data_IF_473158812921
#
_entry.id   IF_473158812921
#
_cell.length_a   1.000
_cell.length_b   1.000
_cell.length_c   1.000
_cell.angle_alpha   90.00
_cell.angle_beta   90.00
_cell.angle_gamma   90.00
#
_symmetry.space_group_name_H-M   'P 1'
#
loop_
_entity.id
_entity.type
_entity.pdbx_description
1 polymer ?
#
# COMPACT_ATOMS: atom_id res chain seq x y z
N UNK A 1 -10.11 -30.85 6.03
CA UNK A 1 -9.96 -29.42 5.11
C UNK A 1 -10.40 -27.76 5.67
N UNK A 2 -9.15 -26.93 5.83
CA UNK A 2 -10.23 -25.76 6.11
C UNK A 2 -10.13 -24.83 5.16
N UNK A 3 -11.53 -23.99 4.76
CA UNK A 3 -12.01 -23.37 3.98
C UNK A 3 -12.12 -22.07 4.46
N UNK A 4 -11.29 -20.78 3.82
CA UNK A 4 -10.89 -19.46 3.94
C UNK A 4 -11.79 -18.70 2.83
N UNK A 5 -12.65 -18.07 3.48
CA UNK A 5 -13.81 -17.05 2.46
C UNK A 5 -12.49 -16.17 1.16
N UNK A 6 -13.14 -15.83 0.56
CA UNK A 6 -12.66 -15.53 -0.58
C UNK A 6 -13.63 -13.89 -1.31
N UNK A 7 -13.28 -12.86 -0.92
CA UNK A 7 -13.87 -12.20 -1.99
C UNK A 7 -13.10 -11.06 -2.47
N UNK A 8 -13.22 -11.13 -4.16
CA UNK A 8 -12.96 -10.65 -5.63
C UNK A 8 -13.16 -9.27 -5.61
N UNK A 9 -12.75 -8.79 -5.62
CA UNK A 9 -12.62 -6.84 -6.39
C UNK A 9 -12.07 -5.97 -7.54
N UNK A 10 -12.54 -5.63 -8.68
CA UNK A 10 -12.35 -5.58 -10.26
C UNK A 10 -12.48 -3.96 -9.97
N UNK A 11 -12.00 -3.08 -10.36
CA UNK A 11 -11.74 -1.74 -10.88
C UNK A 11 -11.47 -0.46 -9.34
N UNK A 12 -12.52 0.60 -9.33
CA UNK A 12 -12.42 1.01 -8.55
C UNK A 12 -13.17 0.77 -7.07
N UNK A 13 -12.83 1.59 -5.96
CA UNK A 13 -13.16 0.96 -4.62
C UNK A 13 -14.75 1.67 -4.58
N UNK A 14 -15.65 0.79 -3.92
CA UNK A 14 -17.18 0.62 -4.04
C UNK A 14 -17.69 0.58 -3.10
N UNK A 15 -18.93 0.57 -2.80
CA UNK A 15 -19.54 0.07 -1.30
C UNK A 15 -19.83 -1.19 -1.26
N UNK A 16 -19.59 -2.19 -1.88
CA UNK A 16 -19.39 -3.78 -1.49
C UNK A 16 -17.88 -4.29 -1.46
N UNK A 17 -16.72 -3.51 -1.80
CA UNK A 17 -15.47 -3.85 -1.63
C UNK A 17 -15.51 -3.63 -0.31
N UNK A 18 -15.98 -2.11 0.61
CA UNK A 18 -16.09 -2.02 1.53
C UNK A 18 -16.50 -2.45 2.52
N UNK A 19 -17.16 -3.57 2.05
CA UNK A 19 -18.10 -4.42 3.20
C UNK A 19 -16.97 -5.26 3.27
N UNK A 20 -15.62 -6.11 2.31
CA UNK A 20 -14.36 -6.73 2.87
C UNK A 20 -13.61 -5.83 4.06
N UNK A 21 -14.00 -6.19 5.13
CA UNK A 21 -12.65 -5.84 6.02
C UNK A 21 -11.22 -5.53 5.57
N UNK A 22 -10.72 -6.42 5.17
CA UNK A 22 -9.25 -6.16 4.91
C UNK A 22 -8.98 -5.75 3.69
N UNK A 23 -10.49 -4.80 2.62
CA UNK A 23 -9.82 -4.25 1.81
C UNK A 23 -10.54 -2.86 2.17
N UNK A 24 -11.34 -2.93 3.33
CA UNK A 24 -11.43 -1.34 3.54
C UNK A 24 -10.26 -1.11 4.54
N UNK A 25 -9.86 -1.73 4.98
CA UNK A 25 -8.05 -1.39 5.46
C UNK A 25 -7.35 -1.57 4.66
N UNK A 26 -7.09 -1.75 3.86
CA UNK A 26 -6.16 -1.71 2.38
C UNK A 26 -6.93 0.14 1.74
N UNK A 27 -8.03 0.39 1.61
CA UNK A 27 -8.56 1.16 0.89
C UNK A 27 -8.17 2.31 2.05
N UNK A 28 -8.62 2.33 3.34
CA UNK A 28 -8.47 3.55 4.39
C UNK A 28 -6.93 3.37 4.14
N UNK A 29 -5.93 2.90 4.38
CA UNK A 29 -4.20 2.94 4.45
C UNK A 29 -3.91 3.66 3.03
N UNK A 30 -4.39 3.36 1.98
CA UNK A 30 -4.61 4.14 0.60
C UNK A 30 -4.95 5.66 0.44
N UNK A 31 -5.82 5.38 0.70
CA UNK A 31 -6.67 6.88 1.44
C UNK A 31 -5.58 8.11 1.45
N UNK A 32 -5.42 7.53 2.73
CA UNK A 32 -4.51 8.43 4.20
C UNK A 32 -3.14 8.92 3.43
N UNK A 33 -2.38 7.58 3.05
CA UNK A 33 -1.15 8.21 2.53
C UNK A 33 -0.93 8.80 0.97
N UNK A 34 -2.35 8.87 0.27
CA UNK A 34 -2.10 9.67 -0.89
C UNK A 34 -2.87 11.33 -0.56
N UNK A 35 -3.70 11.46 0.47
CA UNK A 35 -3.49 12.70 1.16
C UNK A 35 -3.25 13.39 1.47
N UNK A 36 -2.22 13.04 2.39
CA UNK A 36 -0.96 13.70 2.48
C UNK A 36 0.43 12.65 2.80
N UNK A 37 1.39 13.42 1.89
CA UNK A 37 2.55 12.25 1.70
C UNK A 37 3.40 12.58 2.53
N UNK A 38 3.32 13.75 3.77
CA UNK A 38 4.01 13.73 4.89
C UNK A 38 3.71 12.71 6.12
N UNK A 39 3.05 12.28 6.05
CA UNK A 39 2.39 10.85 6.88
C UNK A 39 2.00 11.36 8.18
N UNK A 40 1.42 12.22 8.48
CA UNK A 40 1.16 13.11 9.68
C UNK A 40 0.80 11.69 10.69
N UNK A 41 0.37 10.75 10.16
CA UNK A 41 -0.49 9.50 11.58
C UNK A 41 0.79 9.14 12.17
N UNK A 42 0.49 8.25 13.45
CA UNK A 42 1.77 7.84 14.01
C UNK A 42 2.30 6.64 13.71
N UNK A 43 3.26 6.49 13.23
CA UNK A 43 3.54 4.98 12.86
C UNK A 43 3.19 3.59 12.77
N UNK A 44 2.53 3.41 13.92
CA UNK A 44 1.57 2.59 14.71
C UNK A 44 0.22 2.50 13.93
N UNK A 45 0.22 3.52 13.04
CA UNK A 45 -1.34 3.84 12.61
C UNK A 45 -2.03 2.65 11.83
N UNK A 46 -1.08 1.88 11.26
CA UNK A 46 -1.22 0.85 9.72
C UNK A 46 -0.61 -0.27 9.64
N UNK A 47 1.01 -0.04 10.50
CA UNK A 47 1.94 -0.74 10.63
C UNK A 47 1.60 -1.50 12.18
N UNK A 48 2.52 -2.63 12.65
CA UNK A 48 2.63 -3.66 13.50
C UNK A 48 3.79 -3.02 14.13
N UNK A 49 4.24 -2.83 15.72
CA UNK A 49 5.86 -2.71 15.84
C UNK A 49 6.64 -3.83 14.99
N UNK A 50 6.11 -4.63 14.74
CA UNK A 50 6.31 -6.54 14.35
C UNK A 50 6.61 -6.59 13.03
N UNK A 51 6.14 -5.71 12.61
CA UNK A 51 6.12 -5.54 11.24
C UNK A 51 7.11 -5.36 10.14
N UNK A 52 7.35 -6.74 9.21
CA UNK A 52 8.17 -6.46 7.49
C UNK A 52 7.36 -6.34 6.23
N UNK A 53 8.36 -5.19 5.94
CA UNK A 53 8.28 -4.76 4.75
C UNK A 53 9.20 -5.29 3.33
N UNK A 54 9.04 -5.57 2.69
CA UNK A 54 9.82 -6.78 1.69
C UNK A 54 9.32 -5.43 0.28
N UNK A 55 10.37 -4.56 -0.40
CA UNK A 55 10.41 -3.64 -1.42
C UNK A 55 10.68 -4.49 -2.70
N UNK A 56 10.27 -4.14 -3.71
CA UNK A 56 10.72 -5.17 -5.06
C UNK A 56 12.69 -4.96 -5.26
N UNK A 57 13.26 -4.60 -4.17
CA UNK A 57 14.96 -4.16 -4.75
C UNK A 57 15.43 -5.13 -3.78
N UNK A 58 15.11 -6.29 -2.84
CA UNK A 58 15.39 -6.99 -2.32
C UNK A 58 15.27 -6.17 -0.75
N UNK A 59 15.40 -5.14 -0.62
CA UNK A 59 15.50 -4.41 0.64
C UNK A 59 14.36 -4.92 1.45
N UNK A 60 14.50 -5.15 3.01
CA UNK A 60 14.12 -5.29 3.73
C UNK A 60 14.14 -4.21 5.19
N UNK A 61 12.40 -3.42 5.77
CA UNK A 61 12.29 -2.65 6.76
C UNK A 61 11.87 -3.40 7.88
N UNK A 62 11.86 -3.13 8.84
CA UNK A 62 11.67 -3.95 9.84
C UNK A 62 10.69 -2.62 11.20
N UNK A 63 9.80 -3.19 11.09
CA UNK A 63 8.63 -2.40 12.38
C UNK A 63 8.26 -0.94 11.66
N UNK A 64 7.38 -0.49 12.47
CA UNK A 64 6.08 0.42 12.17
C UNK A 64 7.14 2.05 11.73
N UNK A 65 8.16 2.33 12.60
CA UNK A 65 8.83 3.36 12.44
C UNK A 65 9.78 3.59 11.38
N UNK A 66 10.84 2.30 10.48
CA UNK A 66 11.48 2.52 9.76
C UNK A 66 11.14 2.30 8.47
N UNK A 67 9.65 1.65 8.46
CA UNK A 67 8.68 1.64 7.20
C UNK A 67 8.29 3.01 7.04
N UNK A 68 7.27 3.64 7.95
CA UNK A 68 7.27 4.84 8.02
C UNK A 68 8.64 6.00 6.99
N UNK A 69 9.57 6.04 7.66
CA UNK A 69 10.94 6.74 7.45
C UNK A 69 11.32 6.77 6.17
N UNK A 70 11.21 5.21 5.65
CA UNK A 70 11.31 4.78 4.21
C UNK A 70 10.05 5.89 2.76
N UNK A 71 8.93 5.24 3.64
CA UNK A 71 7.79 5.98 2.92
C UNK A 71 7.99 7.43 2.35
N UNK A 72 8.59 8.33 3.94
CA UNK A 72 8.68 9.81 4.03
C UNK A 72 9.38 9.73 2.59
N UNK A 73 10.72 9.11 3.09
CA UNK A 73 12.23 9.59 1.83
C UNK A 73 11.81 8.69 0.13
N UNK A 74 10.55 8.29 0.55
CA UNK A 74 10.26 7.88 -0.71
C UNK A 74 9.16 8.72 -1.80
N UNK A 75 8.53 9.13 -0.71
CA UNK A 75 7.58 10.07 -1.37
C UNK A 75 7.60 11.66 -1.15
N UNK A 76 8.62 11.93 -1.13
CA UNK A 76 9.60 13.36 -0.61
C UNK A 76 9.55 13.64 -2.15
N UNK A 77 9.86 13.02 -3.62
CA UNK A 77 10.14 13.96 -4.99
C UNK A 77 8.50 13.95 -5.54
N UNK A 78 7.92 13.73 -5.04
CA UNK A 78 6.29 13.98 -5.37
C UNK A 78 5.38 14.86 -4.59
N UNK A 79 4.45 15.35 -5.79
CA UNK A 79 3.39 16.46 -5.29
C UNK A 79 2.30 15.57 -4.93
N UNK A 80 2.06 14.34 -5.99
CA UNK A 80 0.63 13.59 -5.50
C UNK A 80 0.91 12.59 -6.12
N UNK A 81 0.25 11.47 -5.10
CA UNK A 81 0.49 10.15 -5.93
C UNK A 81 -1.46 9.41 -5.49
N UNK A 82 -0.99 8.64 -6.71
CA UNK A 82 -2.82 8.12 -6.49
C UNK A 82 -2.52 6.42 -6.59
N UNK A 83 -3.30 5.23 -6.06
CA UNK A 83 -3.24 4.29 -6.25
C UNK A 83 -4.86 3.71 -7.33
N UNK A 84 -4.64 3.51 -8.26
CA UNK A 84 -5.60 3.20 -9.10
C UNK A 84 -5.92 1.64 -8.79
N UNK A 85 -6.90 0.95 -8.56
CA UNK A 85 -7.20 -0.40 -7.97
C UNK A 85 -7.11 -1.26 -9.60
N UNK A 86 -6.48 -2.17 -9.77
CA UNK A 86 -7.02 -2.88 -10.96
C UNK A 86 -7.86 -3.94 -10.39
N UNK A 87 -7.28 -4.91 -9.73
CA UNK A 87 -7.90 -6.06 -8.87
C UNK A 87 -7.46 -6.60 -7.70
N UNK A 88 -8.56 -6.68 -6.91
CA UNK A 88 -8.11 -7.20 -5.60
C UNK A 88 -8.48 -8.62 -5.06
N UNK A 89 -7.72 -9.72 -4.23
CA UNK A 89 -8.18 -10.54 -3.76
C UNK A 89 -8.09 -10.77 -2.13
N UNK A 90 -9.33 -10.60 -1.39
CA UNK A 90 -9.02 -10.57 0.03
C UNK A 90 -9.28 -12.25 0.40
N UNK A 91 -8.75 -12.27 1.15
CA UNK A 91 -9.05 -13.97 2.19
C UNK A 91 -9.22 -13.82 3.31
N UNK A 92 -10.34 -14.01 4.10
CA UNK A 92 -10.53 -14.02 5.63
C UNK A 92 -9.85 -15.33 6.21
N UNK A 93 -8.75 -15.52 6.95
CA UNK A 93 -8.35 -16.32 7.31
C UNK A 93 -8.08 -16.44 9.03
N UNK A 94 -9.37 -15.65 9.61
CA UNK A 94 -9.77 -15.55 10.39
C UNK A 94 -10.54 -17.12 10.86
N UNK A 95 -9.60 -17.71 12.41
CA UNK A 95 -10.16 -18.67 12.90
C UNK A 95 -11.63 -18.73 13.69
N UNK A 96 -12.89 -19.15 13.34
CA UNK A 96 -13.69 -18.85 13.65
C UNK A 96 -13.60 -19.10 15.23
N UNK A 97 -12.86 -19.53 16.07
CA UNK A 97 -12.78 -20.02 17.81
C UNK A 97 -11.76 -18.57 18.21
N UNK A 98 -10.55 -18.33 17.34
CA UNK A 98 -9.39 -17.22 18.38
C UNK A 98 -10.11 -16.18 17.89
N UNK A 99 -11.59 -16.18 17.23
CA UNK A 99 -11.96 -14.09 17.08
C UNK A 99 -10.77 -13.24 16.92
N UNK A 100 -9.61 -13.66 16.37
CA UNK A 100 -8.14 -12.36 15.86
C UNK A 100 -9.11 -12.69 14.63
N UNK A 101 -9.23 -11.39 14.17
CA UNK A 101 -9.09 -10.96 12.65
C UNK A 101 -7.72 -11.44 11.86
N UNK A 102 -7.65 -11.92 10.67
CA UNK A 102 -6.71 -12.41 9.90
C UNK A 102 -7.19 -12.03 8.35
N UNK A 103 -6.48 -11.49 7.80
CA UNK A 103 -6.74 -11.58 6.31
C UNK A 103 -5.37 -11.52 5.52
N UNK A 104 -5.42 -11.86 4.30
CA UNK A 104 -4.75 -11.86 2.93
C UNK A 104 -4.90 -10.76 2.12
N UNK A 105 -4.78 -10.06 1.87
CA UNK A 105 -5.10 -9.05 0.40
C UNK A 105 -3.98 -9.38 -0.37
N UNK A 106 -4.11 -9.61 -1.69
CA UNK A 106 -3.33 -9.71 -2.28
C UNK A 106 -3.84 -8.27 -3.61
N UNK A 107 -3.41 -7.20 -3.95
CA UNK A 107 -4.05 -6.23 -4.89
C UNK A 107 -3.06 -5.68 -5.83
N UNK A 108 -3.29 -5.16 -6.74
CA UNK A 108 -2.66 -5.21 -8.44
C UNK A 108 -3.07 -3.73 -8.47
N UNK A 109 -2.49 -2.83 -8.43
CA UNK A 109 -2.45 -1.29 -8.51
C UNK A 109 -1.79 -0.46 -9.35
N UNK A 110 -2.46 0.69 -10.37
CA UNK A 110 -1.86 1.39 -11.11
C UNK A 110 -1.47 2.27 -10.31
N UNK A 111 0.07 2.30 -10.27
CA UNK A 111 0.57 3.89 -9.58
C UNK A 111 0.65 4.80 -10.30
N UNK A 112 -0.08 5.65 -9.79
CA UNK A 112 0.44 7.69 -10.70
C UNK A 112 1.18 8.34 -9.78
N UNK A 113 2.10 8.80 -9.97
CA UNK A 113 3.56 9.11 -9.47
C UNK A 113 3.61 10.61 -10.09
N UNK A 114 3.02 11.82 -9.46
CA UNK A 114 3.43 13.57 -10.00
C UNK A 114 4.61 13.55 -9.54
N UNK A 115 5.02 14.23 -10.54
CA UNK A 115 6.94 14.36 -9.85
C UNK A 115 6.82 16.31 -9.48
N UNK A 116 7.85 16.45 -8.45
CA UNK A 116 7.12 18.11 -8.55
C UNK A 116 7.37 18.68 -9.46
N UNK A 117 6.34 19.59 -10.03
CA UNK A 117 6.43 20.10 -11.26
C UNK A 117 6.41 19.96 -11.95
N UNK A 118 5.93 18.64 -12.56
CA UNK A 118 5.42 17.93 -14.01
C UNK A 118 4.12 17.75 -13.50
N UNK A 119 3.33 18.04 -14.22
CA UNK A 119 1.84 18.12 -14.06
C UNK A 119 1.23 16.64 -14.93
N UNK A 120 2.30 15.88 -15.43
CA UNK A 120 1.59 14.66 -16.00
C UNK A 120 2.27 13.42 -14.91
N UNK A 121 1.23 12.65 -14.62
CA UNK A 121 1.47 11.30 -13.44
C UNK A 121 3.00 10.56 -14.68
N UNK A 122 3.59 9.96 -13.81
CA UNK A 122 4.32 8.43 -14.12
C UNK A 122 3.41 7.35 -14.09
N UNK A 123 3.32 6.33 -14.73
CA UNK A 123 2.15 5.23 -14.32
C UNK A 123 2.87 3.86 -13.99
N UNK A 124 3.25 3.02 -12.90
CA UNK A 124 3.80 1.92 -12.89
C UNK A 124 3.12 1.51 -12.34
N UNK A 125 2.53 0.00 -12.42
CA UNK A 125 1.80 -1.49 -11.90
C UNK A 125 2.26 -1.60 -11.10
N UNK A 126 1.81 -1.93 -10.48
CA UNK A 126 2.65 -2.85 -8.77
C UNK A 126 1.67 -3.69 -8.25
N UNK A 127 2.13 -4.93 -8.08
CA UNK A 127 1.29 -5.51 -7.06
C UNK A 127 1.90 -5.46 -5.41
N UNK A 128 0.91 -5.96 -4.87
CA UNK A 128 1.49 -5.78 -3.41
C UNK A 128 0.59 -6.94 -2.64
N UNK A 129 0.98 -7.90 -1.89
CA UNK A 129 0.71 -8.56 -0.94
C UNK A 129 0.48 -8.06 0.68
N UNK A 130 -0.94 -8.06 1.14
CA UNK A 130 -0.56 -7.67 2.70
C UNK A 130 -1.13 -8.48 3.53
N UNK A 131 -0.26 -8.78 4.23
CA UNK A 131 -1.18 -9.46 5.59
C UNK A 131 -1.50 -8.56 6.84
N UNK A 132 -2.63 -8.73 6.86
CA UNK A 132 -3.21 -8.21 8.27
C UNK A 132 -3.79 -8.58 9.48
N UNK A 133 -3.39 -8.50 10.51
CA UNK A 133 -3.41 -8.96 11.99
C UNK A 133 -4.27 -7.92 12.35
N UNK A 134 -4.80 -8.79 14.03
CA UNK A 134 -5.16 -7.84 15.11
C UNK A 134 -4.09 -6.91 15.20
N UNK A 135 -3.87 -5.59 15.53
CA UNK A 135 -3.19 -4.28 16.12
C UNK A 135 -2.68 -5.15 17.33
N UNK A 136 -1.24 -4.66 17.30
CA UNK A 136 -0.28 -5.01 18.91
C UNK A 136 -0.74 -3.67 19.29
N UNK A 137 -1.00 -2.60 18.91
CA UNK A 137 -0.91 -1.30 19.79
C UNK A 137 -2.49 -0.86 19.98
N UNK A 138 -3.06 -0.16 20.44
CA UNK A 138 -4.23 0.81 20.68
C UNK A 138 -4.19 1.67 19.78
N UNK A 139 -3.18 2.42 19.00
CA UNK A 139 -2.94 3.02 17.79
C UNK A 139 -4.05 2.16 16.27
N UNK A 140 -4.02 1.09 16.34
CA UNK A 140 -4.15 0.68 14.96
C UNK A 140 -5.58 0.83 14.42
N UNK A 141 -5.56 0.99 13.34
CA UNK A 141 -6.65 1.68 12.75
C UNK A 141 -7.83 0.69 12.53
N UNK A 142 -9.13 0.67 12.85
CA UNK A 142 -10.24 -0.24 13.09
C UNK A 142 -9.88 -1.89 14.56
N UNK A 143 -8.57 -1.43 14.83
CA UNK A 143 -7.75 -2.75 15.73
C UNK A 143 -6.84 -3.40 15.07
N UNK A 144 -6.61 -3.38 13.29
CA UNK A 144 -6.08 -3.94 12.55
C UNK A 144 -4.53 -3.02 11.75
N UNK A 145 -3.49 -4.21 12.15
CA UNK A 145 -2.56 -3.58 11.47
C UNK A 145 -2.05 -4.57 10.30
N UNK A 146 -1.07 -4.11 9.24
CA UNK A 146 -0.38 -4.97 8.49
C UNK A 146 0.89 -5.78 9.78
N UNK A 147 0.98 -7.02 9.67
CA UNK A 147 1.68 -7.99 10.13
C UNK A 147 3.21 -7.70 9.35
N UNK A 148 2.91 -7.79 7.79
CA UNK A 148 3.59 -8.16 6.65
C UNK A 148 3.03 -7.51 5.30
N UNK A 149 3.83 -6.85 4.45
CA UNK A 149 3.73 -6.56 3.27
C UNK A 149 4.72 -7.04 2.34
N UNK A 150 4.39 -7.31 1.05
CA UNK A 150 5.72 -7.43 0.23
C UNK A 150 5.12 -6.87 -1.01
N UNK A 151 6.08 -5.71 -1.87
CA UNK A 151 5.66 -4.93 -2.85
C UNK A 151 6.64 -5.82 -4.41
N UNK A 152 5.78 -5.84 -5.32
CA UNK A 152 6.28 -6.17 -6.84
C UNK A 152 5.83 -4.51 -7.44
N UNK A 153 7.00 -4.29 -8.21
CA UNK A 153 6.96 -3.48 -9.32
C UNK A 153 8.53 -3.04 -10.02
N UNK A 154 8.17 -2.76 -11.12
CA UNK A 154 9.45 -2.18 -11.89
C UNK A 154 9.66 -0.93 -11.47
N UNK A 155 10.64 -0.67 -10.62
CA UNK A 155 11.18 1.00 -10.22
C UNK A 155 11.80 1.31 -11.39
N UNK A 156 12.46 0.97 -12.38
CA UNK A 156 13.40 1.11 -13.02
C UNK A 156 12.35 2.43 -14.32
N UNK A 157 10.68 1.52 -14.66
CA UNK A 157 10.05 2.42 -15.63
C UNK A 157 9.97 4.26 -14.88
N UNK A 158 9.60 4.38 -13.19
CA UNK A 158 9.92 5.40 -12.80
C UNK A 158 10.51 6.65 -12.95
N UNK A 159 12.18 5.78 -12.71
CA UNK A 159 13.59 6.54 -12.87
C UNK A 159 13.78 7.13 -14.24
N UNK A 160 13.46 6.18 -15.21
CA UNK A 160 13.54 6.08 -16.93
C UNK A 160 13.05 7.40 -17.25
N UNK A 161 11.53 7.09 -17.55
CA UNK A 161 10.56 8.37 -17.63
C UNK A 161 11.20 9.31 -17.03
N UNK A 162 11.26 9.81 -15.54
CA UNK A 162 11.41 10.73 -15.19
C UNK A 162 12.77 11.51 -15.54
N UNK A 163 14.24 10.68 -15.96
CA UNK A 163 15.27 11.00 -16.59
C UNK A 163 15.15 11.52 -18.10
N UNK A 164 13.54 11.01 -18.97
CA UNK A 164 13.54 11.27 -20.39
C UNK A 164 13.18 12.73 -20.68
N UNK A 165 12.09 12.60 -19.05
CA UNK A 165 11.30 14.03 -19.86
C UNK A 165 12.06 15.17 -19.04
N UNK A 166 13.41 14.96 -18.28
CA UNK A 166 14.44 15.79 -17.69
C UNK A 166 14.73 16.31 -18.99
N UNK A 167 15.39 15.43 -19.64
CA UNK A 167 16.35 15.81 -20.79
C UNK A 167 15.74 16.35 -22.24
N UNK A 168 14.49 16.09 -22.25
CA UNK A 168 13.46 17.03 -23.10
C UNK A 168 13.58 18.34 -23.02
N UNK A 169 13.27 18.26 -21.76
CA UNK A 169 12.61 19.60 -21.21
C UNK A 169 13.95 21.06 -20.93
N UNK A 170 15.23 20.17 -21.26
CA UNK A 170 16.45 20.98 -21.02
C UNK A 170 16.86 21.21 -22.58
N UNK A 171 15.92 20.56 -23.81
CA UNK A 171 16.37 21.04 -24.99
C UNK A 171 15.35 22.13 -25.53
N UNK A 172 14.03 21.90 -24.60
CA UNK A 172 13.14 23.26 -25.56
C UNK A 172 13.26 24.31 -24.80
#
# INVERSE_FOLDING_TARGET
MMSFPVFRHTGPWNEISRQDRGLHFVESYATEITSDLTLPYSSTKFFSPSCTFYDATDVTYKGAGDIKSWMQRLFSPFDKLEFAVISCLSINESDPRDKKPKYTVIGEFLGKHWFKGDPEPILAPRVMIFNIDVSETEDGFDGLQYSSVRLYWNTSLVRDERMRRAQTKDKA
#
